data_IF_679476589363
#
_entry.id   IF_679476589363
#
_cell.length_a   1.000
_cell.length_b   1.000
_cell.length_c   1.000
_cell.angle_alpha   90.00
_cell.angle_beta   90.00
_cell.angle_gamma   90.00
#
_symmetry.space_group_name_H-M   'P 1'
#
loop_
_entity.id
_entity.type
_entity.pdbx_description
1 polymer ?
#
# COMPACT_ATOMS: atom_id res chain seq x y z
N UNK A 1 61.78 38.28 26.95
CA UNK A 1 60.69 38.44 25.74
C UNK A 1 60.20 37.06 25.65
N UNK A 2 58.63 37.20 26.03
CA UNK A 2 57.78 36.21 26.33
C UNK A 2 56.82 35.66 25.56
N UNK A 3 57.20 34.21 24.64
CA UNK A 3 56.01 34.03 23.47
C UNK A 3 54.89 33.44 24.46
N UNK A 4 54.13 33.94 24.26
CA UNK A 4 52.51 33.26 24.42
C UNK A 4 52.24 32.15 23.46
N UNK A 5 52.51 30.85 23.77
CA UNK A 5 51.79 29.80 22.57
C UNK A 5 50.12 29.97 22.86
N UNK A 6 49.52 30.26 21.84
CA UNK A 6 48.32 30.00 21.74
C UNK A 6 48.06 29.01 21.28
N UNK A 7 46.93 28.49 22.45
CA UNK A 7 46.23 26.52 22.27
C UNK A 7 45.39 27.30 21.43
N UNK A 8 45.48 26.55 19.99
CA UNK A 8 44.35 26.51 19.03
C UNK A 8 43.71 25.31 19.87
N UNK A 9 41.95 25.78 20.37
CA UNK A 9 41.19 25.01 20.68
C UNK A 9 40.10 24.13 19.32
N UNK A 10 40.93 23.04 18.79
CA UNK A 10 40.29 22.00 17.48
C UNK A 10 38.45 21.97 17.95
N UNK A 11 37.45 22.64 17.96
CA UNK A 11 36.28 22.15 18.22
C UNK A 11 35.35 21.21 16.94
N UNK A 12 35.97 19.65 17.40
CA UNK A 12 34.89 18.96 16.60
C UNK A 12 33.83 19.03 16.76
N UNK A 13 33.19 19.25 15.49
CA UNK A 13 31.41 19.63 15.36
C UNK A 13 31.15 17.68 15.03
N UNK A 14 30.72 17.19 15.99
CA UNK A 14 30.10 15.51 16.17
C UNK A 14 28.27 16.39 14.39
N UNK A 15 28.96 16.07 13.49
CA UNK A 15 27.81 16.06 12.42
C UNK A 15 27.37 14.79 12.72
N UNK A 16 25.84 14.79 13.23
CA UNK A 16 25.27 13.97 13.52
C UNK A 16 24.30 13.93 12.44
N UNK A 17 24.83 12.58 11.69
CA UNK A 17 24.21 12.03 10.60
C UNK A 17 22.36 12.11 10.85
N UNK A 18 21.64 13.05 9.84
CA UNK A 18 20.31 13.09 10.03
C UNK A 18 20.20 11.36 9.76
N UNK A 19 19.07 10.39 10.11
CA UNK A 19 18.87 10.21 9.27
C UNK A 19 18.13 9.87 8.25
N UNK A 20 18.24 9.16 7.37
CA UNK A 20 17.65 9.21 5.84
C UNK A 20 15.93 9.12 5.84
N UNK A 21 15.37 9.22 4.87
CA UNK A 21 14.00 8.48 5.27
C UNK A 21 13.47 7.61 4.96
N UNK A 22 14.44 6.50 4.45
CA UNK A 22 14.88 5.47 4.44
C UNK A 22 14.87 4.67 6.13
N UNK A 23 15.63 4.95 6.97
CA UNK A 23 15.66 4.37 8.12
C UNK A 23 14.82 4.99 9.04
N UNK A 24 14.16 6.23 8.36
CA UNK A 24 12.95 6.67 9.94
C UNK A 24 11.80 5.73 9.24
N UNK A 25 11.52 5.36 7.87
CA UNK A 25 9.99 5.09 7.12
C UNK A 25 10.09 2.98 7.25
N UNK A 26 11.52 2.48 8.28
CA UNK A 26 11.47 1.45 7.95
C UNK A 26 11.27 0.35 6.91
N UNK A 27 11.01 -0.79 7.26
CA UNK A 27 10.56 -2.18 6.17
C UNK A 27 9.16 -2.09 5.99
N UNK A 28 9.12 -2.21 4.38
CA UNK A 28 7.70 -2.89 3.87
C UNK A 28 7.12 -3.45 4.52
N UNK A 29 7.96 -4.82 5.59
CA UNK A 29 7.26 -5.76 6.36
C UNK A 29 6.52 -5.21 8.03
N UNK A 30 7.37 -4.25 8.37
CA UNK A 30 6.95 -3.42 9.18
C UNK A 30 5.80 -2.88 9.42
N UNK A 31 5.43 -2.10 7.63
CA UNK A 31 4.46 -0.93 7.56
C UNK A 31 3.11 -1.86 6.87
N UNK A 32 3.48 -2.97 6.59
CA UNK A 32 2.23 -3.61 5.67
C UNK A 32 1.33 -4.22 7.55
N UNK A 33 0.27 -4.04 6.12
CA UNK A 33 -1.20 -5.03 6.67
C UNK A 33 -0.83 -6.52 6.25
N UNK A 34 -1.21 -7.68 7.38
CA UNK A 34 -0.59 -8.68 7.55
C UNK A 34 -2.16 -9.35 7.04
N UNK A 35 -3.26 -9.25 7.83
CA UNK A 35 -4.78 -9.43 7.68
C UNK A 35 -5.32 -9.18 6.59
N UNK A 36 -5.00 -9.87 5.53
CA UNK A 36 -5.84 -8.90 4.14
C UNK A 36 -6.70 -9.89 3.29
N UNK A 37 -7.54 -9.60 3.08
CA UNK A 37 -9.03 -9.92 2.10
C UNK A 37 -8.30 -10.60 0.98
N UNK A 38 -8.03 -12.06 0.37
CA UNK A 38 -7.40 -12.14 -0.59
C UNK A 38 -8.60 -13.13 -1.26
N UNK A 39 -8.71 -12.68 -2.47
CA UNK A 39 -9.68 -13.15 -4.04
C UNK A 39 -9.43 -14.07 -4.50
N UNK A 40 -10.13 -15.37 -4.66
CA UNK A 40 -9.70 -16.33 -5.58
C UNK A 40 -9.81 -15.62 -7.29
N UNK A 41 -9.12 -15.70 -7.79
CA UNK A 41 -9.45 -15.57 -9.78
C UNK A 41 -10.57 -16.14 -10.00
N UNK A 42 -11.03 -17.25 -9.81
CA UNK A 42 -12.34 -18.05 -10.29
C UNK A 42 -13.46 -17.35 -9.46
N UNK A 43 -13.27 -16.74 -8.29
CA UNK A 43 -14.94 -16.16 -7.51
C UNK A 43 -15.52 -15.68 -8.16
N UNK A 44 -16.61 -15.63 -8.67
CA UNK A 44 -17.51 -14.05 -9.21
C UNK A 44 -17.71 -13.00 -9.27
N UNK A 45 -17.43 -12.42 -9.70
CA UNK A 45 -17.41 -10.81 -9.83
C UNK A 45 -18.49 -9.94 -8.07
N UNK A 46 -19.65 -9.97 -8.50
CA UNK A 46 -20.67 -10.31 -7.49
C UNK A 46 -20.08 -10.17 -5.97
N UNK A 47 -19.81 -12.02 -5.88
CA UNK A 47 -18.92 -12.24 -4.40
C UNK A 47 -18.13 -11.31 -4.09
N UNK A 48 -16.90 -10.91 -5.28
CA UNK A 48 -15.85 -10.40 -4.82
C UNK A 48 -16.09 -8.95 -4.14
N UNK A 49 -17.34 -8.30 -5.28
CA UNK A 49 -17.95 -6.76 -4.58
C UNK A 49 -18.33 -6.87 -3.46
N UNK A 50 -19.57 -7.87 -3.06
CA UNK A 50 -19.86 -8.18 -1.71
C UNK A 50 -18.75 -8.53 -0.65
N UNK A 51 -17.80 -9.18 -0.87
CA UNK A 51 -16.18 -9.13 -0.05
C UNK A 51 -15.32 -8.25 0.48
N UNK A 52 -15.64 -7.23 -0.35
CA UNK A 52 -14.93 -6.32 -0.49
C UNK A 52 -15.79 -4.68 0.50
N UNK A 53 -16.72 -4.51 0.11
CA UNK A 53 -17.72 -4.00 0.94
C UNK A 53 -17.90 -4.39 2.26
N UNK A 54 -18.29 -5.93 2.58
CA UNK A 54 -18.45 -5.96 3.73
C UNK A 54 -17.00 -6.24 4.88
N UNK A 55 -16.15 -6.02 4.13
CA UNK A 55 -14.06 -6.16 4.91
C UNK A 55 -13.95 -4.49 4.66
N UNK A 56 -14.91 -3.79 3.93
CA UNK A 56 -14.24 -2.22 3.99
C UNK A 56 -13.01 -1.68 3.31
N UNK A 57 -13.08 -2.92 2.85
CA UNK A 57 -11.61 -2.72 1.76
C UNK A 57 -11.83 -2.77 -0.14
N UNK A 58 -11.06 -1.09 -0.52
CA UNK A 58 -11.42 -0.82 -1.83
C UNK A 58 -10.67 -1.54 -3.11
N UNK A 59 -10.06 -2.73 -2.49
CA UNK A 59 -9.56 -3.62 -3.18
C UNK A 59 -8.56 -4.58 -2.70
N UNK A 60 -8.22 -5.96 -2.95
CA UNK A 60 -7.85 -7.13 -2.92
C UNK A 60 -6.42 -7.33 -4.14
N UNK A 61 -5.83 -8.17 -3.13
CA UNK A 61 -4.92 -9.33 -4.00
C UNK A 61 -5.75 -10.41 -4.48
N UNK A 62 -5.63 -11.04 -5.75
CA UNK A 62 -6.01 -11.96 -6.30
C UNK A 62 -5.02 -12.98 -6.43
N UNK A 63 -5.94 -14.56 -6.04
CA UNK A 63 -5.09 -15.54 -6.01
C UNK A 63 -5.08 -16.66 -7.11
N UNK A 64 -4.47 -17.44 -7.55
CA UNK A 64 -4.36 -18.87 -7.91
C UNK A 64 -3.47 -19.97 -7.33
N UNK A 65 -3.85 -20.72 -7.06
CA UNK A 65 -2.78 -21.79 -7.00
C UNK A 65 -2.15 -21.49 -5.70
N UNK A 66 -2.64 -20.47 -4.75
CA UNK A 66 -1.66 -20.00 -3.36
C UNK A 66 -0.68 -18.60 -3.84
N UNK A 67 -0.75 -18.56 -5.38
CA UNK A 67 0.04 -17.14 -5.67
C UNK A 67 -0.30 -16.09 -6.26
N UNK A 68 -0.18 -14.73 -5.52
CA UNK A 68 -0.95 -13.58 -6.31
C UNK A 68 -0.71 -13.73 -7.59
N UNK A 69 -1.53 -13.44 -8.50
CA UNK A 69 -1.64 -13.10 -9.74
C UNK A 69 -2.15 -12.03 -10.88
N UNK A 70 -3.15 -11.48 -8.92
CA UNK A 70 -3.98 -9.99 -10.07
C UNK A 70 -3.62 -8.83 -8.71
N UNK A 71 -4.47 -7.95 -8.92
CA UNK A 71 -5.16 -6.93 -7.91
C UNK A 71 -6.66 -6.84 -8.54
N UNK A 72 -7.54 -6.68 -7.71
CA UNK A 72 -8.93 -6.06 -7.89
C UNK A 72 -9.33 -5.16 -7.26
N UNK A 73 -9.72 -4.51 -7.50
CA UNK A 73 -10.50 -2.96 -6.90
C UNK A 73 -12.06 -3.01 -7.11
N UNK A 74 -12.29 -1.93 -6.32
CA UNK A 74 -14.06 -1.78 -6.34
C UNK A 74 -14.06 -0.76 -7.80
N UNK A 75 -13.26 -0.16 -7.74
CA UNK A 75 -13.38 0.83 -9.38
C UNK A 75 -13.96 -0.35 -10.45
N UNK A 76 -12.73 -1.40 -10.51
CA UNK A 76 -13.11 -2.91 -11.90
C UNK A 76 -14.03 -3.39 -11.49
N UNK A 77 -14.95 -3.21 -10.57
CA UNK A 77 -15.68 -4.23 -10.22
C UNK A 77 -17.06 -2.96 -10.49
N UNK A 78 -16.97 -1.82 -10.33
CA UNK A 78 -18.18 -1.10 -10.67
C UNK A 78 -18.02 0.01 -12.40
N UNK A 79 -16.80 -0.19 -12.89
CA UNK A 79 -16.64 0.35 -14.06
C UNK A 79 -17.79 -0.38 -15.51
N UNK A 80 -17.34 -1.60 -15.27
CA UNK A 80 -18.63 -2.54 -16.19
C UNK A 80 -19.79 -2.16 -15.81
N UNK A 81 -20.84 -1.75 -14.31
CA UNK A 81 -21.55 -1.97 -14.52
C UNK A 81 -22.48 -0.80 -14.61
N UNK A 82 -21.08 0.95 -14.58
CA UNK A 82 -21.84 1.51 -14.54
C UNK A 82 -21.39 2.80 -16.15
N UNK A 83 -20.46 2.16 -16.65
CA UNK A 83 -19.64 2.54 -18.17
C UNK A 83 -20.62 1.73 -19.52
N UNK A 84 -20.99 0.70 -19.22
CA UNK A 84 -20.93 0.01 -20.60
C UNK A 84 -22.18 -0.17 -21.00
N UNK A 85 -22.82 0.65 -20.98
CA UNK A 85 -23.98 0.87 -21.42
C UNK A 85 -24.63 1.76 -22.64
N UNK A 86 -23.37 1.89 -23.77
CA UNK A 86 -24.10 2.90 -24.48
C UNK A 86 -25.55 2.95 -25.39
N UNK A 87 -26.61 2.19 -25.04
CA UNK A 87 -27.96 2.09 -25.41
C UNK A 87 -28.74 2.48 -24.48
N UNK A 88 -28.37 3.14 -23.03
CA UNK A 88 -29.20 2.63 -22.08
C UNK A 88 -30.59 1.86 -21.96
N UNK A 89 -30.24 0.47 -22.16
CA UNK A 89 -31.19 -0.49 -22.11
C UNK A 89 -32.32 -0.95 -20.90
N UNK A 90 -33.43 -0.34 -20.82
CA UNK A 90 -34.55 -0.25 -19.94
C UNK A 90 -34.48 -1.46 -18.70
N UNK A 91 -33.77 -2.64 -19.76
CA UNK A 91 -33.90 -3.77 -19.00
C UNK A 91 -32.85 -3.69 -17.77
N UNK A 92 -31.96 -3.57 -17.89
CA UNK A 92 -30.51 -2.86 -17.36
C UNK A 92 -30.54 -1.97 -16.10
N UNK A 93 -31.48 -0.79 -16.32
CA UNK A 93 -32.11 0.04 -15.31
C UNK A 93 -32.91 -0.97 -14.24
N UNK A 94 -33.78 -1.65 -14.99
CA UNK A 94 -35.13 -2.38 -13.53
C UNK A 94 -34.17 -3.54 -12.64
N UNK A 95 -32.76 -4.24 -13.83
CA UNK A 95 -32.00 -5.34 -13.26
C UNK A 95 -31.05 -4.75 -12.13
N UNK A 96 -30.74 -3.16 -12.31
CA UNK A 96 -30.15 -2.44 -11.17
C UNK A 96 -28.37 -2.87 -11.66
N UNK A 97 -27.22 -2.42 -10.91
CA UNK A 97 -26.40 -2.15 -11.45
C UNK A 97 -25.06 -3.43 -11.31
N UNK A 98 -25.78 -4.29 -10.38
CA UNK A 98 -25.06 -6.24 -10.09
C UNK A 98 -25.27 -6.82 -11.49
N UNK A 99 -26.57 -6.41 -12.08
CA UNK A 99 -26.89 -7.52 -12.79
C UNK A 99 -25.71 -7.82 -13.93
N UNK A 100 -24.49 -6.34 -14.04
CA UNK A 100 -23.79 -6.88 -15.45
C UNK A 100 -22.58 -7.66 -14.89
N UNK A 101 -22.47 -7.57 -13.33
CA UNK A 101 -21.71 -8.96 -12.95
C UNK A 101 -21.65 -10.21 -13.27
N UNK A 102 -23.17 -10.45 -13.34
CA UNK A 102 -23.63 -12.04 -13.60
C UNK A 102 -22.61 -12.55 -14.54
N UNK A 103 -22.18 -14.03 -13.81
CA UNK A 103 -21.35 -14.58 -15.38
C UNK A 103 -19.84 -14.34 -15.45
N UNK A 104 -19.69 -13.07 -14.69
CA UNK A 104 -18.60 -12.28 -14.89
C UNK A 104 -17.17 -13.25 -13.59
N UNK A 105 -16.61 -13.11 -13.75
CA UNK A 105 -15.17 -13.75 -12.30
C UNK A 105 -14.13 -12.50 -12.25
N UNK A 106 -13.84 -12.64 -11.22
CA UNK A 106 -12.66 -11.79 -10.68
C UNK A 106 -11.46 -11.85 -11.97
N UNK A 107 -11.03 -13.20 -12.29
CA UNK A 107 -9.59 -12.86 -13.49
C UNK A 107 -10.29 -12.05 -14.55
N UNK A 108 -12.12 -11.88 -14.74
CA UNK A 108 -11.95 -11.13 -16.42
C UNK A 108 -12.17 -9.81 -15.83
N UNK A 109 -11.83 -9.43 -14.73
CA UNK A 109 -12.14 -7.59 -14.09
C UNK A 109 -10.81 -7.64 -13.46
N UNK A 110 -9.68 -8.27 -13.19
CA UNK A 110 -8.82 -7.66 -12.17
C UNK A 110 -7.45 -7.53 -13.43
N UNK A 111 -6.38 -6.59 -12.78
CA UNK A 111 -5.45 -6.38 -13.97
C UNK A 111 -4.36 -7.38 -13.21
N UNK A 112 -3.63 -7.86 -14.29
CA UNK A 112 -2.74 -9.28 -14.18
C UNK A 112 -1.60 -8.48 -14.14
N UNK A 113 -0.25 -9.43 -13.48
CA UNK A 113 0.84 -8.93 -13.55
C UNK A 113 0.96 -7.96 -12.70
N UNK A 114 0.58 -8.19 -11.59
CA UNK A 114 0.68 -7.42 -10.27
C UNK A 114 2.39 -6.37 -9.81
N UNK A 115 2.20 -5.13 -9.74
CA UNK A 115 3.10 -4.56 -9.02
C UNK A 115 3.44 -5.04 -7.49
N UNK A 116 4.28 -5.76 -7.69
CA UNK A 116 4.54 -5.77 -5.83
C UNK A 116 5.48 -5.71 -5.34
N UNK A 117 5.64 -5.67 -3.99
CA UNK A 117 6.78 -5.50 -3.15
C UNK A 117 7.17 -6.79 -2.06
N UNK A 118 8.36 -6.72 -1.75
CA UNK A 118 9.08 -7.56 -0.54
C UNK A 118 9.26 -7.10 0.87
N UNK A 119 9.14 -8.14 1.77
CA UNK A 119 9.11 -7.95 2.86
C UNK A 119 10.17 -6.82 3.50
N UNK A 120 11.56 -7.08 2.81
CA UNK A 120 12.61 -6.11 3.46
C UNK A 120 12.69 -5.07 2.02
N UNK A 121 12.23 -4.75 1.58
CA UNK A 121 12.32 -3.49 0.68
C UNK A 121 12.02 -2.06 1.63
N UNK A 122 13.06 -0.78 1.55
CA UNK A 122 12.47 0.33 2.26
C UNK A 122 11.11 0.57 2.01
N UNK A 123 10.40 1.07 2.95
CA UNK A 123 9.08 1.88 2.35
C UNK A 123 9.40 3.28 1.28
N UNK A 124 9.92 3.72 0.92
CA UNK A 124 10.61 4.77 0.04
C UNK A 124 10.51 3.96 -1.22
N UNK A 125 11.02 2.85 -1.39
CA UNK A 125 11.22 2.25 -2.48
C UNK A 125 9.73 1.84 -2.99
N UNK A 126 9.09 1.34 -1.82
CA UNK A 126 7.26 1.17 -2.24
C UNK A 126 6.74 2.23 -2.96
N UNK A 127 6.97 3.27 -1.76
CA UNK A 127 6.37 4.28 -2.56
C UNK A 127 6.83 4.97 -3.47
N UNK A 128 7.91 4.48 -4.39
CA UNK A 128 8.31 5.16 -5.41
C UNK A 128 7.50 4.19 -6.85
N UNK A 129 7.56 2.97 -6.27
CA UNK A 129 6.73 1.88 -6.94
C UNK A 129 5.52 1.98 -7.55
N UNK A 130 4.42 2.26 -6.25
CA UNK A 130 3.72 3.09 -6.50
C UNK A 130 2.86 4.09 -7.09
N UNK A 131 3.48 5.59 -7.08
CA UNK A 131 3.82 6.24 -8.10
C UNK A 131 4.18 6.29 -9.55
N UNK A 132 5.32 5.21 -9.76
CA UNK A 132 6.04 4.94 -11.09
C UNK A 132 4.68 4.18 -11.78
N UNK A 133 3.96 3.38 -11.22
CA UNK A 133 3.12 2.45 -11.73
C UNK A 133 1.18 3.01 -11.66
N UNK A 134 1.49 3.97 -11.07
CA UNK A 134 0.07 4.60 -10.62
C UNK A 134 -0.77 3.73 -10.10
N UNK A 135 -0.52 3.11 -8.60
CA UNK A 135 -0.70 2.16 -7.77
C UNK A 135 -0.81 2.55 -6.23
N UNK A 136 -2.65 2.47 -5.87
CA UNK A 136 -2.56 2.17 -4.75
C UNK A 136 -1.73 1.66 -3.11
N UNK A 137 -2.09 0.20 -4.02
CA UNK A 137 -1.14 -0.66 -3.17
C UNK A 137 -0.67 -1.73 -3.73
N UNK A 138 0.29 -2.44 -3.06
CA UNK A 138 1.21 -3.23 -3.57
C UNK A 138 1.08 -4.81 -2.46
N UNK A 139 0.71 -5.88 -3.47
CA UNK A 139 0.91 -7.29 -2.80
C UNK A 139 2.20 -7.28 -2.23
N UNK A 140 2.44 -7.84 -0.58
CA UNK A 140 3.42 -8.26 -0.37
C UNK A 140 3.38 -9.74 -0.75
N UNK A 141 4.74 -9.71 -1.55
CA UNK A 141 5.09 -11.44 -1.64
C UNK A 141 6.36 -12.01 -1.03
N UNK A 142 6.32 -13.12 -0.90
CA UNK A 142 7.77 -14.23 -1.27
C UNK A 142 8.51 -14.86 -2.42
N UNK A 143 9.60 -15.28 -1.99
CA UNK A 143 10.05 -15.06 -3.48
C UNK A 143 9.04 -16.38 -4.61
N UNK A 144 8.45 -16.82 -3.71
CA UNK A 144 7.38 -18.07 -4.74
C UNK A 144 6.23 -17.43 -5.06
N UNK A 145 6.03 -15.85 -4.92
CA UNK A 145 4.73 -15.43 -5.22
C UNK A 145 3.48 -15.62 -4.33
N UNK A 146 3.68 -16.42 -3.28
CA UNK A 146 2.71 -16.36 -2.07
C UNK A 146 2.98 -14.86 -1.21
N UNK A 147 1.02 -14.17 -1.14
CA UNK A 147 1.04 -13.19 -0.61
C UNK A 147 1.63 -13.57 1.00
N UNK A 148 1.94 -12.48 1.40
CA UNK A 148 2.54 -12.71 2.77
C UNK A 148 1.38 -11.06 3.71
N UNK A 149 1.01 -9.92 2.82
CA UNK A 149 0.42 -9.01 3.47
C UNK A 149 0.14 -7.71 1.90
N UNK A 150 -0.42 -6.26 2.41
CA UNK A 150 -0.20 -5.80 1.23
C UNK A 150 -0.05 -4.26 2.13
N UNK A 151 0.94 -3.80 1.38
CA UNK A 151 1.08 -2.26 1.53
C UNK A 151 0.06 -1.38 1.24
N UNK A 152 -0.57 -0.76 1.77
CA UNK A 152 -1.49 0.58 0.79
C UNK A 152 -0.86 1.66 1.35
N UNK A 153 -1.03 3.01 0.81
CA UNK A 153 -0.95 4.51 0.82
C UNK A 153 -1.46 4.50 2.37
N UNK A 154 -2.79 3.96 2.91
CA UNK A 154 -2.51 4.54 4.66
C UNK A 154 -1.44 3.71 5.21
N UNK A 155 -1.23 2.91 4.91
CA UNK A 155 -0.15 2.06 5.95
C UNK A 155 1.25 3.21 5.15
N UNK A 156 1.49 3.58 4.80
CA UNK A 156 2.60 4.94 4.27
C UNK A 156 2.47 5.71 5.33
N UNK A 157 1.27 6.57 5.11
CA UNK A 157 0.49 7.60 6.04
C UNK A 157 0.84 7.41 7.63
N UNK A 158 0.26 6.22 7.55
CA UNK A 158 0.49 6.09 8.97
C UNK A 158 2.19 5.43 9.73
N UNK A 159 3.02 5.20 8.98
CA UNK A 159 4.07 5.17 9.43
C UNK A 159 5.05 6.45 9.37
N UNK A 160 4.41 7.44 7.95
CA UNK A 160 4.99 8.89 8.28
C UNK A 160 4.53 9.58 9.67
N UNK A 161 3.23 9.45 10.01
CA UNK A 161 2.62 9.97 11.03
C UNK A 161 3.10 9.66 12.64
N UNK A 162 3.49 8.12 12.43
CA UNK A 162 3.59 7.54 13.79
C UNK A 162 5.09 8.14 13.68
N UNK A 163 6.02 8.69 13.35
CA UNK A 163 7.55 9.22 13.38
C UNK A 163 7.59 10.24 13.84
N UNK A 164 6.29 11.01 13.50
CA UNK A 164 6.08 12.17 13.62
C UNK A 164 6.05 12.78 15.09
N UNK A 165 5.24 11.46 15.94
CA UNK A 165 4.61 11.94 17.30
C UNK A 165 6.05 11.66 18.52
N UNK A 166 6.83 10.85 17.77
CA UNK A 166 8.20 10.62 18.23
C UNK A 166 9.37 11.71 18.77
N UNK A 167 9.30 12.84 17.55
CA UNK A 167 9.85 14.02 17.56
C UNK A 167 9.23 15.06 18.36
N UNK A 168 8.06 15.12 19.04
CA UNK A 168 7.72 16.29 19.97
C UNK A 168 7.59 15.94 21.51
N UNK A 169 8.21 14.15 21.66
CA UNK A 169 7.94 13.99 23.38
C UNK A 169 9.59 14.14 23.66
N UNK A 170 10.50 14.29 23.17
CA UNK A 170 11.42 14.84 24.07
C UNK A 170 12.00 15.80 24.57
N UNK A 171 11.35 17.00 24.29
CA UNK A 171 11.02 18.64 24.91
C UNK A 171 10.26 18.55 26.22
N UNK A 172 10.63 18.17 26.97
CA UNK A 172 10.38 19.34 28.34
C UNK A 172 10.11 18.21 29.72
N UNK A 173 11.11 18.21 30.28
CA UNK A 173 11.03 18.65 31.83
C UNK A 173 12.14 18.75 32.52
N UNK A 174 12.75 19.99 32.80
CA UNK A 174 13.76 20.27 33.83
C UNK A 174 13.73 21.39 33.85
N UNK A 175 12.88 22.04 34.50
CA UNK A 175 12.95 23.33 35.77
C UNK A 175 12.18 22.67 36.98
N UNK A 176 12.25 22.31 38.10
CA UNK A 176 12.75 22.67 39.12
C UNK A 176 13.47 22.18 40.27
#
# INVERSE_FOLDING_TARGET
MSARHQEVMTVTVAVHEQPTLERLLGTVGEAMTRDVVLLAADMSAEMALRRLDHKAVSGAPVIDRGRVVGVITQRDLLVPTLLDDPAGSPALVLAGPRSRLIGLRVSDLMSEEPVTAEVHWPVVRAVRSMIDHGVNRLPVVDQASRPLGVLTRDDVVRAVAGHSRDRHGSGTNSED
#
